data_IF_076882461522
#
_entry.id   IF_076882461522
#
_cell.length_a   1.000
_cell.length_b   1.000
_cell.length_c   1.000
_cell.angle_alpha   90.00
_cell.angle_beta   90.00
_cell.angle_gamma   90.00
#
_symmetry.space_group_name_H-M   'P 1'
#
loop_
_entity.id
_entity.type
_entity.pdbx_description
1 polymer ?
#
# COMPACT_ATOMS: atom_id res chain seq x y z
N UNK A 1 -13.19 37.72 50.24
CA UNK A 1 -11.55 37.43 49.92
C UNK A 1 -11.29 37.19 48.84
N UNK A 2 -11.14 38.50 48.36
CA UNK A 2 -10.13 39.50 47.59
C UNK A 2 -8.75 38.77 47.29
N UNK A 3 -8.62 38.84 45.64
CA UNK A 3 -8.16 39.57 45.14
C UNK A 3 -6.61 40.40 44.82
N UNK A 4 -6.05 41.09 44.05
CA UNK A 4 -4.33 41.56 43.38
C UNK A 4 -3.76 40.17 43.01
N UNK A 5 -3.90 40.53 41.75
CA UNK A 5 -3.11 41.61 40.74
C UNK A 5 -1.83 41.55 40.59
N UNK A 6 -1.10 41.16 39.29
CA UNK A 6 0.03 42.07 38.76
C UNK A 6 1.63 42.19 39.28
N UNK A 7 2.77 42.37 38.05
CA UNK A 7 3.55 43.06 38.32
C UNK A 7 4.64 41.82 38.60
N UNK A 8 5.86 41.28 37.92
CA UNK A 8 7.03 42.30 37.25
C UNK A 8 8.04 42.67 38.24
N UNK A 9 8.86 41.94 37.52
CA UNK A 9 10.30 42.86 37.76
C UNK A 9 11.69 42.23 38.72
N UNK A 10 12.76 42.31 37.92
CA UNK A 10 13.85 41.65 38.96
C UNK A 10 14.33 40.21 38.89
N UNK A 11 16.03 39.81 39.05
CA UNK A 11 16.85 40.90 38.35
C UNK A 11 17.78 39.80 37.60
N UNK A 12 18.67 39.89 36.87
CA UNK A 12 19.63 39.10 36.02
C UNK A 12 20.56 39.60 36.47
N UNK A 13 21.45 38.49 37.37
CA UNK A 13 22.54 38.55 37.44
C UNK A 13 23.53 38.33 36.44
N UNK A 14 24.87 39.06 36.04
CA UNK A 14 26.08 39.27 35.32
C UNK A 14 26.72 38.26 36.37
N UNK A 15 27.53 37.47 35.70
CA UNK A 15 28.93 36.87 35.64
C UNK A 15 29.06 34.88 35.62
N UNK A 16 30.04 35.38 33.89
CA UNK A 16 31.17 35.26 33.42
C UNK A 16 31.68 33.77 34.54
N UNK A 17 31.61 32.41 33.59
CA UNK A 17 32.33 31.56 33.33
C UNK A 17 32.36 30.27 32.70
N UNK A 18 33.37 30.49 31.67
CA UNK A 18 33.79 29.80 30.86
C UNK A 18 33.50 28.37 30.91
N UNK A 19 32.71 27.33 30.78
CA UNK A 19 32.79 26.05 30.53
C UNK A 19 32.41 25.27 29.03
N UNK A 20 33.09 24.74 28.65
CA UNK A 20 32.80 24.03 27.47
C UNK A 20 32.32 22.95 27.95
N UNK A 21 30.71 22.43 27.32
CA UNK A 21 29.92 21.41 27.24
C UNK A 21 30.14 20.80 25.94
N UNK A 22 30.18 20.07 25.39
CA UNK A 22 30.29 19.47 24.26
C UNK A 22 29.41 18.82 23.91
N UNK A 23 28.47 19.32 22.63
CA UNK A 23 27.35 19.23 22.56
C UNK A 23 27.18 18.06 21.39
N UNK A 24 27.18 16.62 21.84
CA UNK A 24 27.01 15.69 20.51
C UNK A 24 25.85 16.22 20.34
N UNK A 25 25.50 16.27 18.77
CA UNK A 25 24.24 16.08 18.42
C UNK A 25 24.22 15.18 17.19
N UNK A 26 23.58 13.68 17.40
CA UNK A 26 23.38 12.36 16.98
C UNK A 26 22.55 12.93 15.80
N UNK A 27 22.99 13.10 14.21
CA UNK A 27 21.72 12.80 13.33
C UNK A 27 21.06 12.05 13.21
N UNK A 28 19.58 11.67 13.46
CA UNK A 28 19.12 10.78 13.35
C UNK A 28 18.30 10.78 12.12
N UNK A 29 18.71 10.55 10.89
CA UNK A 29 17.80 10.43 9.67
C UNK A 29 17.00 9.36 10.01
N UNK A 30 15.75 9.62 9.89
CA UNK A 30 14.63 8.91 9.61
C UNK A 30 14.48 8.70 8.18
N UNK A 31 14.59 7.97 7.12
CA UNK A 31 14.09 7.93 6.24
C UNK A 31 12.79 7.13 5.87
N UNK A 32 11.32 8.22 6.02
CA UNK A 32 10.35 7.55 5.62
C UNK A 32 10.16 6.99 4.47
N UNK A 33 9.96 5.71 4.16
CA UNK A 33 9.49 5.02 2.52
C UNK A 33 7.92 5.19 2.52
N UNK A 34 7.14 6.14 2.38
CA UNK A 34 6.33 6.61 1.92
C UNK A 34 6.26 5.64 0.26
N UNK A 35 5.42 4.44 0.70
CA UNK A 35 5.19 3.32 -0.19
C UNK A 35 3.94 3.97 -0.85
N UNK A 36 4.68 4.91 -2.27
CA UNK A 36 3.45 5.18 -3.37
C UNK A 36 2.70 4.12 -3.79
N UNK A 37 1.63 3.83 -3.18
CA UNK A 37 0.43 2.95 -3.68
C UNK A 37 -0.29 3.62 -4.83
N UNK A 38 0.42 3.06 -6.05
CA UNK A 38 0.18 3.17 -7.51
C UNK A 38 -1.32 2.56 -7.79
N UNK A 39 -2.08 3.39 -8.05
CA UNK A 39 -3.64 2.67 -8.38
C UNK A 39 -3.45 1.79 -9.76
N UNK A 40 -3.89 0.46 -9.48
CA UNK A 40 -3.56 -0.18 -10.91
C UNK A 40 -5.02 0.19 -11.85
N UNK A 41 -4.52 0.27 -13.47
CA UNK A 41 -5.30 0.50 -13.98
C UNK A 41 -6.29 -1.29 -14.28
N UNK A 42 -7.88 -0.53 -14.99
CA UNK A 42 -8.71 -1.26 -15.10
C UNK A 42 -8.01 -2.82 -15.92
N UNK A 43 -7.09 -2.42 -17.14
CA UNK A 43 -6.03 -3.33 -17.65
C UNK A 43 -5.14 -4.55 -16.65
N UNK A 44 -4.30 -3.51 -15.88
CA UNK A 44 -3.53 -4.41 -14.97
C UNK A 44 -4.32 -4.85 -13.94
N UNK A 45 -5.48 -4.78 -13.34
CA UNK A 45 -6.15 -5.60 -12.55
C UNK A 45 -7.04 -6.76 -13.63
N UNK A 46 -7.61 -6.68 -14.77
CA UNK A 46 -7.86 -7.99 -15.55
C UNK A 46 -6.51 -8.79 -15.94
N UNK A 47 -5.45 -8.26 -16.23
CA UNK A 47 -4.40 -9.11 -16.65
C UNK A 47 -4.14 -9.78 -14.87
N UNK A 48 -3.90 -8.95 -14.06
CA UNK A 48 -3.56 -9.86 -12.67
C UNK A 48 -4.93 -10.91 -12.38
N UNK A 49 -5.90 -10.80 -12.13
CA UNK A 49 -6.74 -11.52 -12.11
C UNK A 49 -7.12 -12.64 -13.02
N UNK A 50 -6.93 -12.72 -14.34
CA UNK A 50 -7.09 -14.00 -15.47
C UNK A 50 -5.34 -14.35 -15.12
N UNK A 51 -4.28 -13.24 -15.08
CA UNK A 51 -2.53 -14.37 -14.85
C UNK A 51 -2.90 -15.40 -13.67
N UNK A 52 -3.72 -15.67 -12.67
CA UNK A 52 -3.85 -16.66 -11.52
C UNK A 52 -4.64 -17.68 -12.28
N UNK A 53 -5.43 -17.35 -12.99
CA UNK A 53 -6.34 -18.69 -13.45
C UNK A 53 -5.41 -19.43 -14.90
N UNK A 54 -4.64 -18.42 -15.68
CA UNK A 54 -3.68 -18.78 -16.95
C UNK A 54 -2.84 -19.78 -15.58
N UNK A 55 -2.13 -19.16 -14.54
CA UNK A 55 -1.28 -19.88 -14.06
C UNK A 55 -2.00 -21.50 -13.16
N UNK A 56 -2.82 -21.66 -12.65
CA UNK A 56 -3.25 -22.52 -12.49
C UNK A 56 -4.29 -23.34 -13.64
N UNK A 57 -3.92 -23.41 -14.81
CA UNK A 57 -4.39 -23.84 -16.09
C UNK A 57 -5.83 -23.93 -16.18
N UNK A 58 -6.26 -22.82 -15.93
CA UNK A 58 -8.14 -22.63 -16.58
C UNK A 58 -7.81 -22.38 -18.12
N UNK A 59 -8.77 -22.94 -18.80
CA UNK A 59 -9.59 -22.73 -20.62
C UNK A 59 -9.80 -21.83 -20.58
N UNK A 60 -9.82 -20.62 -21.01
CA UNK A 60 -10.31 -19.00 -21.30
C UNK A 60 -11.48 -19.32 -22.11
N UNK A 61 -12.68 -18.80 -22.45
CA UNK A 61 -13.62 -19.17 -22.84
C UNK A 61 -14.13 -17.86 -23.76
N UNK A 62 -13.71 -16.68 -23.12
CA UNK A 62 -13.77 -15.04 -24.03
C UNK A 62 -12.99 -15.02 -24.73
N UNK A 63 -12.90 -14.70 -26.16
CA UNK A 63 -11.85 -14.55 -27.38
C UNK A 63 -10.95 -13.27 -27.13
N UNK A 64 -11.00 -12.35 -26.01
CA UNK A 64 -10.09 -11.13 -25.46
C UNK A 64 -8.87 -12.58 -24.67
N UNK A 65 -9.17 -13.25 -23.99
CA UNK A 65 -8.47 -13.92 -22.75
C UNK A 65 -7.93 -14.73 -23.58
N UNK A 66 -8.51 -15.61 -24.67
CA UNK A 66 -7.81 -16.55 -25.59
C UNK A 66 -6.67 -15.78 -26.33
N UNK A 67 -7.36 -14.38 -26.73
CA UNK A 67 -6.04 -14.08 -27.40
C UNK A 67 -4.69 -13.18 -26.81
N UNK A 68 -5.21 -13.05 -25.52
CA UNK A 68 -4.40 -12.09 -24.54
C UNK A 68 -3.21 -13.54 -24.09
N UNK A 69 -4.04 -14.92 -23.65
CA UNK A 69 -3.35 -15.57 -22.81
C UNK A 69 -3.07 -16.75 -23.20
N UNK A 70 -3.84 -16.99 -24.44
CA UNK A 70 -3.90 -18.76 -24.99
C UNK A 70 -4.39 -19.68 -24.20
N UNK A 71 -5.16 -20.86 -24.83
CA UNK A 71 -5.40 -21.85 -24.02
C UNK A 71 -4.55 -23.22 -23.96
N UNK A 72 -3.35 -23.26 -24.96
CA UNK A 72 -2.17 -23.97 -24.77
C UNK A 72 -2.20 -24.96 -23.32
N UNK A 73 -2.41 -25.93 -23.23
CA UNK A 73 -1.76 -26.37 -21.85
C UNK A 73 -2.49 -26.60 -20.67
N UNK A 74 -3.96 -25.75 -20.97
CA UNK A 74 -4.53 -25.57 -20.09
C UNK A 74 -5.97 -26.78 -19.14
N UNK A 75 -6.49 -27.00 -18.36
CA UNK A 75 -6.91 -28.49 -17.53
C UNK A 75 -8.14 -28.33 -17.47
N UNK A 76 -8.62 -26.82 -16.99
CA UNK A 76 -9.58 -27.03 -15.93
C UNK A 76 -10.76 -25.54 -17.29
N UNK A 77 -11.93 -25.86 -17.27
CA UNK A 77 -12.86 -25.37 -18.46
C UNK A 77 -13.79 -24.64 -17.30
N UNK A 78 -13.49 -24.80 -15.88
CA UNK A 78 -14.65 -24.31 -14.53
C UNK A 78 -13.04 -23.67 -13.55
N UNK A 79 -13.56 -21.98 -13.92
CA UNK A 79 -13.04 -21.35 -12.68
C UNK A 79 -13.03 -21.47 -11.49
N UNK A 80 -14.38 -22.81 -10.58
CA UNK A 80 -14.52 -22.99 -9.83
C UNK A 80 -13.39 -24.47 -9.71
N UNK A 81 -13.73 -24.82 -10.69
CA UNK A 81 -12.61 -26.16 -10.60
C UNK A 81 -11.00 -26.10 -10.30
N UNK A 82 -10.83 -25.19 -10.84
CA UNK A 82 -9.04 -24.35 -10.46
C UNK A 82 -8.23 -24.54 -9.03
N UNK A 83 -7.60 -25.23 -9.21
CA UNK A 83 -6.97 -25.55 -7.25
C UNK A 83 -5.99 -24.09 -7.20
N UNK A 84 -6.71 -23.44 -6.71
CA UNK A 84 -5.88 -22.06 -6.20
C UNK A 84 -6.30 -21.66 -4.68
N UNK A 85 -5.28 -21.51 -3.98
CA UNK A 85 -5.00 -21.66 -2.47
C UNK A 85 -5.79 -20.11 -2.88
N UNK A 86 -6.02 -20.31 -0.68
CA UNK A 86 -7.18 -19.75 -0.47
C UNK A 86 -7.02 -17.82 -0.35
N UNK A 87 -5.76 -17.89 -0.06
CA UNK A 87 -5.08 -16.33 -0.26
C UNK A 87 -5.36 -15.77 -1.61
N UNK A 88 -5.04 -16.21 -2.69
CA UNK A 88 -5.29 -16.43 -4.39
C UNK A 88 -6.27 -15.72 -4.36
N UNK A 89 -7.57 -16.67 -3.74
CA UNK A 89 -8.94 -16.41 -4.05
C UNK A 89 -9.56 -15.22 -3.31
N UNK A 90 -8.55 -14.82 -2.48
CA UNK A 90 -9.23 -13.46 -1.39
C UNK A 90 -8.44 -12.39 -2.60
N UNK A 91 -7.48 -12.70 -2.92
CA UNK A 91 -6.74 -11.38 -3.80
C UNK A 91 -8.23 -11.31 -4.92
N UNK A 92 -8.11 -12.13 -5.99
CA UNK A 92 -8.96 -12.30 -6.75
C UNK A 92 -10.55 -11.55 -6.79
N UNK A 93 -11.18 -12.22 -5.26
CA UNK A 93 -12.42 -11.50 -4.61
C UNK A 93 -11.89 -9.57 -4.72
N UNK A 94 -11.18 -9.57 -4.14
CA UNK A 94 -10.32 -7.83 -3.87
C UNK A 94 -10.18 -6.83 -5.44
N UNK A 95 -9.77 -7.86 -6.53
CA UNK A 95 -9.36 -7.47 -8.01
C UNK A 95 -10.92 -7.15 -8.30
N UNK A 96 -11.93 -8.36 -8.36
CA UNK A 96 -13.06 -8.34 -8.82
C UNK A 96 -14.08 -6.82 -8.22
N UNK A 97 -13.54 -6.33 -6.46
CA UNK A 97 -13.98 -5.33 -6.20
C UNK A 97 -13.31 -4.21 -6.46
N UNK A 98 -11.95 -4.51 -6.73
CA UNK A 98 -11.46 -2.81 -7.61
C UNK A 98 -11.92 -2.77 -8.67
N UNK A 99 -12.61 -4.00 -9.61
CA UNK A 99 -12.38 -3.69 -11.10
C UNK A 99 -14.20 -3.14 -10.93
N UNK A 100 -15.05 -3.49 -10.00
CA UNK A 100 -16.61 -3.11 -9.82
C UNK A 100 -16.19 -1.28 -9.57
N UNK A 101 -15.89 -1.23 -8.49
CA UNK A 101 -15.48 0.38 -7.94
C UNK A 101 -15.28 1.19 -8.73
N UNK A 102 -14.58 0.62 -10.21
CA UNK A 102 -14.09 1.72 -11.26
C UNK A 102 -14.52 1.32 -12.51
N UNK A 103 -15.82 1.17 -12.61
CA UNK A 103 -16.48 0.45 -13.94
C UNK A 103 -16.20 -0.47 -14.76
N UNK A 104 -14.96 -1.81 -14.64
CA UNK A 104 -15.03 -1.90 -15.85
C UNK A 104 -14.55 -3.89 -15.61
N UNK A 105 -15.35 -4.14 -15.02
CA UNK A 105 -15.64 -5.50 -15.00
C UNK A 105 -17.17 -5.77 -15.88
#
# INVERSE_FOLDING_TARGET
MTGVTSSNYQAAPRHIGRTIIAVSSALAAATMFASLAQAQSCQDLWVERNGYYKDAGYCFKTARAISFFGNAGCMYDDQAAVPLPRHIRSRIEEIKWLERSRGCD
#
